data_IF_854246582419
#
_entry.id   IF_854246582419
#
_cell.length_a   1.000
_cell.length_b   1.000
_cell.length_c   1.000
_cell.angle_alpha   90.00
_cell.angle_beta   90.00
_cell.angle_gamma   90.00
#
_symmetry.space_group_name_H-M   'P 1'
#
loop_
_entity.id
_entity.type
_entity.pdbx_description
1 polymer ?
#
# COMPACT_ATOMS: atom_id res chain seq x y z
N UNK A 1 -5.72 -41.00 -5.96
CA UNK A 1 -4.95 -39.66 -5.61
C UNK A 1 -5.23 -38.19 -6.31
N UNK A 2 -6.20 -38.12 -5.51
CA UNK A 2 -7.10 -36.39 -5.93
C UNK A 2 -6.39 -35.19 -5.97
N UNK A 3 -5.82 -34.95 -6.87
CA UNK A 3 -5.23 -33.18 -6.90
C UNK A 3 -5.99 -32.32 -6.13
N UNK A 4 -5.91 -32.00 -5.56
CA UNK A 4 -6.84 -30.60 -5.00
C UNK A 4 -6.23 -29.50 -5.43
N UNK A 5 -7.20 -28.97 -6.30
CA UNK A 5 -6.83 -27.86 -7.38
C UNK A 5 -7.34 -26.56 -6.01
N UNK A 6 -6.52 -26.03 -5.85
CA UNK A 6 -6.88 -24.86 -4.66
C UNK A 6 -6.92 -23.37 -5.54
N UNK A 7 -8.02 -23.77 -6.48
CA UNK A 7 -8.61 -22.07 -6.62
C UNK A 7 -9.75 -21.56 -5.70
N UNK A 8 -8.91 -20.43 -4.91
CA UNK A 8 -10.18 -19.48 -4.63
C UNK A 8 -8.81 -18.55 -4.06
N UNK A 9 -7.89 -17.54 -4.88
CA UNK A 9 -7.47 -16.49 -4.24
C UNK A 9 -8.69 -15.68 -4.26
N UNK A 10 -9.17 -15.25 -3.63
CA UNK A 10 -9.94 -13.59 -3.88
C UNK A 10 -9.08 -13.13 -4.00
N UNK A 11 -9.40 -12.16 -5.17
CA UNK A 11 -8.93 -11.04 -5.63
C UNK A 11 -9.39 -10.24 -5.03
N UNK A 12 -9.46 -9.67 -4.15
CA UNK A 12 -9.99 -8.60 -3.71
C UNK A 12 -9.66 -7.30 -4.80
N UNK A 13 -11.13 -6.94 -5.57
CA UNK A 13 -10.67 -5.91 -6.46
C UNK A 13 -10.55 -4.77 -5.52
N UNK A 14 -9.24 -4.60 -4.93
CA UNK A 14 -8.86 -3.16 -4.38
C UNK A 14 -8.40 -2.28 -5.39
N UNK A 15 -9.99 -1.82 -6.17
CA UNK A 15 -9.40 -0.48 -7.17
C UNK A 15 -7.86 0.49 -6.80
N UNK A 16 -7.28 0.46 -7.82
CA UNK A 16 -5.88 1.05 -7.51
C UNK A 16 -5.93 2.48 -7.01
N UNK A 17 -5.38 2.50 -5.97
CA UNK A 17 -5.51 4.28 -5.38
C UNK A 17 -5.34 4.81 -6.28
N UNK A 18 -6.13 6.10 -6.31
CA UNK A 18 -5.72 7.17 -7.65
C UNK A 18 -4.78 7.66 -7.50
N UNK A 19 -3.62 7.69 -6.07
CA UNK A 19 -2.58 8.23 -6.20
C UNK A 19 -1.28 7.32 -7.09
N UNK A 20 -1.67 6.27 -6.96
CA UNK A 20 -1.19 5.28 -7.67
C UNK A 20 -1.33 5.39 -9.59
N UNK A 21 -2.54 5.43 -10.03
CA UNK A 21 -3.09 6.01 -11.35
C UNK A 21 -1.96 6.87 -11.67
N UNK A 22 -2.22 8.32 -10.76
CA UNK A 22 -1.61 9.29 -11.33
C UNK A 22 -0.05 9.40 -11.29
N UNK A 23 0.64 8.78 -10.17
CA UNK A 23 2.13 8.22 -10.05
C UNK A 23 2.57 7.49 -11.44
N UNK A 24 1.62 6.20 -11.92
CA UNK A 24 2.07 5.80 -13.13
C UNK A 24 1.93 6.50 -14.43
N UNK A 25 0.92 7.57 -14.57
CA UNK A 25 0.55 8.25 -15.62
C UNK A 25 1.63 9.59 -15.99
N UNK A 26 2.33 9.81 -14.25
CA UNK A 26 2.90 10.98 -14.56
C UNK A 26 4.93 10.43 -15.11
N UNK A 27 4.51 9.49 -14.14
CA UNK A 27 5.69 8.04 -15.07
C UNK A 27 5.80 7.83 -15.94
N UNK A 28 5.06 7.38 -16.87
CA UNK A 28 4.30 7.47 -18.96
C UNK A 28 5.35 8.05 -19.32
N UNK A 29 4.12 9.63 -18.93
CA UNK A 29 4.55 10.73 -19.37
C UNK A 29 6.36 10.76 -19.94
N UNK A 30 6.91 11.12 -18.45
CA UNK A 30 8.28 11.37 -18.30
C UNK A 30 9.35 10.03 -18.97
N UNK A 31 8.85 9.14 -18.88
CA UNK A 31 9.37 8.15 -19.57
C UNK A 31 9.49 7.75 -21.11
N UNK A 32 8.00 8.59 -21.59
CA UNK A 32 8.16 8.69 -22.96
C UNK A 32 8.98 9.71 -23.59
N UNK A 33 8.63 10.88 -22.67
CA UNK A 33 9.65 12.03 -23.17
C UNK A 33 10.84 12.11 -23.10
N UNK A 34 11.79 11.23 -22.13
CA UNK A 34 13.09 10.51 -22.33
C UNK A 34 13.71 9.78 -23.21
N UNK A 35 12.71 8.44 -23.45
CA UNK A 35 13.03 7.88 -24.61
C UNK A 35 12.91 8.72 -25.84
N UNK A 36 12.06 9.45 -26.31
CA UNK A 36 11.95 10.40 -27.19
C UNK A 36 13.69 11.09 -27.45
N UNK A 37 14.06 11.76 -26.24
CA UNK A 37 15.62 12.25 -26.12
C UNK A 37 16.57 11.35 -26.69
N UNK A 38 16.36 10.63 -26.08
CA UNK A 38 17.31 9.51 -26.07
C UNK A 38 17.60 9.00 -28.09
N UNK A 39 16.35 8.16 -28.34
CA UNK A 39 16.08 7.58 -29.26
C UNK A 39 16.24 8.61 -30.66
N UNK A 40 15.46 10.58 -29.87
CA UNK A 40 16.19 11.43 -31.32
C UNK A 40 17.33 11.80 -31.33
N UNK A 41 18.33 11.47 -30.47
CA UNK A 41 19.83 11.73 -30.46
C UNK A 41 20.14 10.34 -31.58
N UNK A 42 19.95 9.08 -31.07
CA UNK A 42 20.60 7.96 -31.98
C UNK A 42 19.98 8.12 -32.88
N UNK A 43 18.85 8.66 -33.37
CA UNK A 43 17.98 8.36 -35.22
C UNK A 43 18.57 9.09 -35.73
N UNK A 44 18.80 10.72 -35.12
CA UNK A 44 19.25 12.38 -36.03
C UNK A 44 20.73 11.98 -36.14
N UNK A 45 21.46 11.39 -35.46
CA UNK A 45 23.10 11.27 -35.75
C UNK A 45 23.09 11.03 -36.87
N UNK A 46 25.09 11.34 -37.02
CA UNK A 46 25.63 11.24 -38.91
C UNK A 46 25.21 10.15 -39.34
N UNK A 47 25.04 8.94 -39.00
CA UNK A 47 25.03 7.73 -39.44
C UNK A 47 23.29 7.71 -40.25
N UNK A 48 22.40 8.44 -39.85
CA UNK A 48 20.85 8.44 -40.53
C UNK A 48 21.64 9.39 -41.70
N UNK A 49 22.30 10.53 -41.62
CA UNK A 49 22.40 11.44 -42.56
C UNK A 49 23.17 10.46 -43.80
N UNK A 50 24.20 9.86 -43.17
CA UNK A 50 25.22 8.92 -44.47
C UNK A 50 24.00 8.27 -45.14
N UNK A 51 22.99 7.18 -44.86
CA UNK A 51 22.22 6.60 -45.32
C UNK A 51 21.19 7.41 -45.96
N UNK A 52 20.66 8.67 -45.46
CA UNK A 52 20.22 9.28 -46.54
C UNK A 52 20.73 9.76 -47.96
N UNK A 53 22.08 10.43 -47.62
CA UNK A 53 22.80 10.58 -48.57
C UNK A 53 23.28 9.33 -49.98
N UNK A 54 23.90 7.96 -49.14
CA UNK A 54 24.45 7.03 -49.68
C UNK A 54 23.11 5.46 -50.20
N UNK A 55 22.57 5.48 -49.16
CA UNK A 55 21.57 4.45 -49.23
C UNK A 55 19.91 4.59 -48.84
N UNK A 56 19.28 5.20 -49.19
CA UNK A 56 17.99 5.83 -49.06
C UNK A 56 17.03 4.93 -48.95
N UNK A 57 17.09 4.05 -49.67
CA UNK A 57 16.64 2.25 -49.63
C UNK A 57 16.50 1.84 -48.44
N UNK A 58 17.59 1.78 -47.30
CA UNK A 58 17.69 1.30 -46.24
C UNK A 58 17.76 2.42 -44.89
N UNK A 59 17.46 3.66 -45.45
CA UNK A 59 17.01 4.43 -44.24
C UNK A 59 15.60 4.18 -44.07
N UNK A 60 15.03 3.82 -44.40
CA UNK A 60 13.37 3.21 -43.77
C UNK A 60 13.79 1.93 -43.54
N UNK A 61 14.13 1.06 -43.40
CA UNK A 61 14.30 -0.51 -42.51
C UNK A 61 15.26 0.41 -41.22
N UNK A 62 16.31 1.13 -41.64
CA UNK A 62 16.87 1.79 -40.24
C UNK A 62 15.58 2.19 -39.17
N UNK A 63 15.14 3.54 -39.52
CA UNK A 63 14.19 4.09 -38.66
C UNK A 63 12.95 3.00 -38.44
N UNK A 64 12.92 2.20 -39.00
CA UNK A 64 11.83 1.05 -38.45
C UNK A 64 12.87 0.17 -37.37
N UNK A 65 13.51 -0.11 -37.52
CA UNK A 65 14.30 -0.73 -36.54
C UNK A 65 14.79 -0.06 -35.10
N UNK A 66 15.14 1.46 -35.41
CA UNK A 66 14.67 2.08 -34.31
C UNK A 66 13.36 2.67 -33.76
N UNK A 67 12.76 2.54 -34.31
CA UNK A 67 11.18 2.48 -33.79
C UNK A 67 11.01 1.16 -32.99
N UNK A 68 11.26 0.15 -33.43
CA UNK A 68 11.11 -1.50 -32.95
C UNK A 68 11.70 -1.43 -31.48
N UNK A 69 12.85 -1.13 -31.76
CA UNK A 69 13.86 -0.88 -30.36
C UNK A 69 13.36 -0.11 -29.20
N UNK A 70 12.85 1.39 -29.59
CA UNK A 70 12.13 2.19 -28.82
C UNK A 70 10.59 1.59 -28.07
N UNK A 71 10.25 1.03 -28.85
CA UNK A 71 8.68 0.58 -28.28
C UNK A 71 9.34 -1.17 -27.59
N UNK A 72 10.52 -1.54 -27.99
CA UNK A 72 10.25 -3.09 -27.12
C UNK A 72 10.59 -2.69 -25.32
N UNK A 73 11.96 -1.59 -25.75
CA UNK A 73 12.72 -0.97 -24.10
C UNK A 73 11.67 0.12 -23.40
N UNK A 74 10.82 0.58 -23.85
CA UNK A 74 9.87 0.98 -23.65
C UNK A 74 8.99 0.10 -22.30
N UNK A 75 8.50 -0.53 -23.96
CA UNK A 75 7.20 -1.86 -22.88
C UNK A 75 8.07 -2.68 -21.91
N UNK A 76 9.35 -3.12 -21.55
CA UNK A 76 10.08 -3.85 -20.72
C UNK A 76 10.13 -2.67 -19.47
N UNK A 77 10.29 -1.56 -19.53
CA UNK A 77 10.68 -0.46 -18.56
C UNK A 77 9.15 -0.24 -17.79
N UNK A 78 7.90 -0.49 -18.79
CA UNK A 78 6.89 0.05 -18.11
C UNK A 78 6.45 -1.26 -17.60
N UNK A 79 6.61 -2.43 -17.68
CA UNK A 79 6.53 -3.76 -17.45
C UNK A 79 6.90 -3.60 -15.35
N UNK A 80 8.34 -3.37 -15.89
CA UNK A 80 9.03 -3.09 -14.52
C UNK A 80 8.66 -2.41 -13.15
N UNK A 81 8.12 -0.76 -13.92
CA UNK A 81 7.81 -0.15 -13.02
C UNK A 81 5.88 -0.79 -12.59
N UNK A 82 4.97 -1.44 -13.38
CA UNK A 82 4.07 -1.69 -12.60
C UNK A 82 4.46 -2.86 -11.73
N UNK A 83 4.63 -3.77 -11.82
CA UNK A 83 5.26 -4.23 -11.13
C UNK A 83 5.96 -3.92 -9.80
N UNK A 84 7.06 -3.12 -9.87
CA UNK A 84 7.66 -2.05 -8.61
C UNK A 84 6.09 -1.53 -7.41
N UNK A 85 5.66 -0.97 -8.58
CA UNK A 85 4.55 -0.11 -7.82
C UNK A 85 2.91 -1.17 -6.83
N UNK A 86 2.95 -1.91 -7.79
CA UNK A 86 2.15 -3.25 -6.93
C UNK A 86 3.08 -3.88 -6.45
N UNK A 87 4.06 -4.13 -5.80
CA UNK A 87 5.16 -4.43 -5.30
C UNK A 87 4.95 -3.71 -3.75
N UNK A 88 4.89 -2.36 -4.28
CA UNK A 88 5.09 -1.20 -3.56
C UNK A 88 4.05 -1.40 -2.57
N UNK A 89 2.78 -1.61 -3.38
CA UNK A 89 1.26 -1.78 -2.76
C UNK A 89 1.15 -3.22 -1.74
N UNK A 90 1.72 -4.16 -2.18
CA UNK A 90 1.96 -5.09 -1.08
C UNK A 90 2.11 -5.27 0.01
N UNK A 91 3.56 -4.75 -0.08
CA UNK A 91 4.18 -4.57 1.19
C UNK A 91 3.39 -3.48 2.07
N UNK A 92 3.10 -2.52 1.74
CA UNK A 92 2.19 -1.14 2.49
C UNK A 92 0.88 -2.35 3.47
N UNK A 93 0.32 -2.86 2.34
CA UNK A 93 -0.63 -3.54 2.95
C UNK A 93 -0.28 -4.50 3.83
N UNK A 94 0.44 -5.24 4.02
CA UNK A 94 1.06 -6.48 4.68
C UNK A 94 1.67 -5.51 5.97
N UNK A 95 2.29 -4.32 6.06
CA UNK A 95 2.59 -3.19 7.12
C UNK A 95 1.34 -2.94 7.70
N UNK A 96 0.46 -2.65 7.00
CA UNK A 96 -0.52 -1.86 7.99
C UNK A 96 -1.54 -2.96 8.38
N UNK A 97 -1.37 -4.44 7.59
CA UNK A 97 -2.19 -5.60 8.68
C UNK A 97 -1.45 -5.75 9.68
N UNK A 98 0.43 -5.95 9.82
CA UNK A 98 1.12 -6.71 10.91
C UNK A 98 0.66 -5.23 11.86
N UNK A 99 0.56 -3.74 11.49
CA UNK A 99 0.37 -2.70 12.67
C UNK A 99 -0.99 -2.73 13.32
N UNK A 100 -1.70 -3.13 12.90
CA UNK A 100 -3.05 -3.45 13.41
C UNK A 100 -3.09 -5.36 14.24
N UNK A 101 -2.65 -6.10 14.00
CA UNK A 101 -2.44 -7.14 14.75
C UNK A 101 -1.73 -6.95 15.60
N UNK A 102 -0.27 -6.21 15.78
CA UNK A 102 0.48 -5.51 17.04
C UNK A 102 -0.05 -4.83 18.03
N UNK A 103 -1.20 -3.82 17.48
CA UNK A 103 -1.93 -3.38 18.41
C UNK A 103 -2.71 -4.30 18.92
N UNK A 104 -3.68 -5.10 18.07
CA UNK A 104 -4.92 -5.41 19.13
C UNK A 104 -4.15 -6.77 20.09
N UNK A 105 -2.80 -7.05 19.57
CA UNK A 105 -1.87 -7.71 20.88
C UNK A 105 -1.68 -6.80 22.00
N UNK A 106 -0.94 -6.02 22.19
CA UNK A 106 -0.67 -4.86 22.98
C UNK A 106 -1.94 -4.64 23.52
N UNK A 107 -3.17 -4.36 22.81
CA UNK A 107 -4.35 -4.10 23.92
C UNK A 107 -4.84 -5.32 24.90
N UNK A 108 -4.45 -6.72 24.01
CA UNK A 108 -5.00 -7.82 24.98
C UNK A 108 -3.77 -7.97 25.73
N UNK A 109 -2.66 -7.74 25.63
CA UNK A 109 -1.89 -7.50 27.07
C UNK A 109 -1.92 -6.51 27.94
N UNK A 110 -2.35 -5.46 27.50
CA UNK A 110 -2.76 -4.28 29.05
C UNK A 110 -3.93 -4.90 29.49
N UNK A 111 -4.79 -5.27 28.55
CA UNK A 111 -6.07 -5.83 29.31
C UNK A 111 -5.86 -6.93 29.98
N UNK A 112 -5.44 -7.80 29.64
CA UNK A 112 -4.41 -9.01 30.55
C UNK A 112 -4.30 -8.29 31.76
N UNK A 113 -3.50 -8.15 32.00
CA UNK A 113 -2.47 -7.17 32.84
C UNK A 113 -3.30 -6.22 34.04
N UNK A 114 -4.28 -5.39 33.16
CA UNK A 114 -5.43 -5.11 34.39
C UNK A 114 -6.11 -5.38 34.82
N UNK A 115 -6.60 -6.72 34.02
CA UNK A 115 -7.63 -7.59 34.96
C UNK A 115 -7.08 -8.84 35.93
N UNK A 116 -5.88 -9.36 35.82
CA UNK A 116 -4.54 -9.65 36.65
C UNK A 116 -4.19 -9.12 37.85
N UNK A 117 -3.96 -7.45 37.37
CA UNK A 117 -3.53 -6.81 38.67
C UNK A 117 -4.76 -6.57 39.77
N UNK A 118 -5.99 -6.59 38.85
CA UNK A 118 -7.61 -6.25 39.49
C UNK A 118 -7.26 -7.27 40.90
N UNK A 119 -7.92 -8.57 40.30
CA UNK A 119 -7.81 -10.01 40.96
C UNK A 119 -6.87 -10.09 41.72
N UNK A 120 -5.39 -10.08 41.52
CA UNK A 120 -4.11 -9.73 42.85
C UNK A 120 -4.69 -8.94 43.66
N UNK A 121 -5.15 -7.75 43.75
CA UNK A 121 -5.66 -6.70 44.43
C UNK A 121 -6.87 -7.42 45.23
N UNK A 122 -7.83 -7.11 44.60
CA UNK A 122 -9.07 -8.07 45.52
C UNK A 122 -8.37 -9.57 45.89
N UNK A 123 -7.69 -9.93 45.98
CA UNK A 123 -7.39 -11.80 46.88
C UNK A 123 -6.81 -11.10 47.88
N UNK A 124 -6.09 -9.91 47.89
CA UNK A 124 -4.96 -9.48 48.90
C UNK A 124 -5.36 -8.23 50.30
N UNK A 125 -6.42 -7.75 49.64
CA UNK A 125 -7.22 -6.56 50.22
C UNK A 125 -8.65 -6.85 49.48
N UNK A 126 -9.64 -7.95 50.24
CA UNK A 126 -10.65 -8.06 50.34
C UNK A 126 -11.62 -7.19 50.58
N UNK A 127 -11.33 -6.69 52.28
CA UNK A 127 -12.01 -5.35 52.64
C UNK A 127 -12.32 -4.09 51.94
N UNK A 128 -11.51 -3.89 51.34
CA UNK A 128 -11.17 -2.45 50.41
C UNK A 128 -11.61 -2.73 48.96
N UNK A 129 -11.52 -3.58 48.66
CA UNK A 129 -12.29 -4.51 47.44
C UNK A 129 -13.82 -4.16 47.24
N UNK A 130 -14.76 -4.53 48.81
CA UNK A 130 -16.05 -4.68 48.87
C UNK A 130 -16.34 -3.15 48.52
N UNK A 131 -15.51 -1.99 49.35
CA UNK A 131 -15.82 -0.84 49.73
C UNK A 131 -15.74 0.14 48.02
N UNK A 132 -14.66 -0.96 47.41
CA UNK A 132 -14.78 0.29 46.24
C UNK A 132 -15.92 -0.57 45.21
N UNK A 133 -15.80 -1.58 44.90
CA UNK A 133 -17.83 -2.47 44.93
C UNK A 133 -18.59 -1.10 44.91
N UNK A 134 -18.83 -1.14 45.78
CA UNK A 134 -20.22 -0.34 46.30
C UNK A 134 -20.09 1.17 46.22
N UNK A 135 -18.71 1.98 46.20
CA UNK A 135 -18.64 3.34 45.44
C UNK A 135 -18.88 3.29 44.11
N UNK A 136 -18.15 1.84 43.32
CA UNK A 136 -18.74 1.91 41.50
C UNK A 136 -19.77 1.77 41.77
N UNK A 137 -20.76 0.50 42.08
CA UNK A 137 -22.27 1.03 42.14
C UNK A 137 -23.31 1.94 42.03
N UNK A 138 -22.76 2.96 42.74
CA UNK A 138 -23.72 4.33 42.94
C UNK A 138 -22.46 5.17 42.09
N UNK A 139 -21.85 5.41 41.62
CA UNK A 139 -20.99 6.30 40.40
C UNK A 139 -22.14 6.73 39.22
N UNK A 140 -23.42 5.66 38.89
CA UNK A 140 -23.81 5.64 37.78
C UNK A 140 -25.11 6.78 37.99
N UNK A 141 -25.78 6.26 39.42
CA UNK A 141 -26.47 6.96 39.75
C UNK A 141 -25.95 8.38 40.41
N UNK A 142 -24.94 9.19 40.69
CA UNK A 142 -24.40 10.01 40.90
C UNK A 142 -24.42 11.09 39.40
N UNK A 143 -23.70 10.13 38.35
CA UNK A 143 -23.35 10.81 37.28
C UNK A 143 -24.43 10.72 36.63
N UNK A 144 -26.02 10.28 36.59
CA UNK A 144 -27.19 10.64 36.37
C UNK A 144 -27.44 12.00 37.15
N UNK A 145 -27.46 12.38 38.47
CA UNK A 145 -28.12 13.08 39.16
C UNK A 145 -27.22 14.52 38.87
N UNK A 146 -25.70 14.66 38.44
CA UNK A 146 -25.15 15.50 38.06
C UNK A 146 -25.64 16.29 36.77
N UNK A 147 -26.22 14.78 35.77
CA UNK A 147 -26.59 15.67 33.90
C UNK A 147 -27.83 15.83 34.71
N UNK A 148 -28.72 15.82 35.63
CA UNK A 148 -30.40 16.20 34.97
C UNK A 148 -30.01 17.07 35.97
N UNK A 149 -28.98 17.79 36.60
CA UNK A 149 -28.81 19.28 37.12
C UNK A 149 -27.86 20.16 36.42
N UNK A 150 -27.85 19.93 35.01
CA UNK A 150 -27.62 20.95 34.47
C UNK A 150 -28.41 20.91 33.30
N UNK A 151 -29.18 20.31 32.96
CA UNK A 151 -30.26 20.45 31.99
C UNK A 151 -31.16 21.30 32.73
N UNK A 152 -31.59 22.47 32.68
CA UNK A 152 -32.91 23.01 33.51
C UNK A 152 -34.31 22.50 32.54
#
# INVERSE_FOLDING_TARGET
MSVMTTNETPASTVAEPEVFRRTRNRFNQWLQAEFDRHYHTMRDGGYRSFLKKNHPTELLRYDEACEALRREEFARFAELQTLGLYLHLQVQQKEAQFRRRRNRLLLGMTLTGVVTSVLLYGHFHPEQFLLIGQELATLPGRILGFVGRLVP
#
